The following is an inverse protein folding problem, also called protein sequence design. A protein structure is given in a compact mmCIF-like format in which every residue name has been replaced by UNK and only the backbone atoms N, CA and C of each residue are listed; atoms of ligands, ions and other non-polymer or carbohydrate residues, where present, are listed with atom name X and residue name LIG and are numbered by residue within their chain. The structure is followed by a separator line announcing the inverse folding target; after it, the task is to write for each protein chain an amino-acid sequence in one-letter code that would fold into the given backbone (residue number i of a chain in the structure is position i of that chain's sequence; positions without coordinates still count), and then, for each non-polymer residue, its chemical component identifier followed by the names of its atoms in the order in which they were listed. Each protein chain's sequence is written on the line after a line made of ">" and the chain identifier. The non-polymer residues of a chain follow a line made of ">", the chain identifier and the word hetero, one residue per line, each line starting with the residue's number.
data_IF_580743826541
#
_entry.id   IF_580743826541
#
_cell.length_a   1.000
_cell.length_b   1.000
_cell.length_c   1.000
_cell.angle_alpha   90.00
_cell.angle_beta   90.00
_cell.angle_gamma   90.00
#
_symmetry.space_group_name_H-M   'P 1'
#
loop_
_entity.id
_entity.type
_entity.pdbx_description
1 polymer ?
#
# COMPACT_ATOMS: atom_id res chain seq x y z
N UNK A 1 -3.52 16.30 -30.84
CA UNK A 1 -5.01 15.56 -31.53
C UNK A 1 -6.31 15.83 -31.75
N UNK A 2 -6.82 15.48 -32.65
CA UNK A 2 -8.86 15.74 -31.97
C UNK A 2 -9.08 14.21 -32.23
N UNK A 3 -9.43 13.56 -31.14
CA UNK A 3 -10.11 12.40 -30.65
C UNK A 3 -12.08 12.82 -30.72
N UNK A 4 -12.44 11.58 -31.31
CA UNK A 4 -13.98 11.53 -30.43
C UNK A 4 -14.13 10.23 -30.01
N UNK A 5 -14.74 10.61 -28.66
CA UNK A 5 -15.19 9.52 -27.41
C UNK A 5 -16.35 9.60 -27.71
N UNK A 6 -16.99 8.00 -27.19
CA UNK A 6 -18.48 7.93 -27.06
C UNK A 6 -18.24 8.68 -25.27
N UNK A 7 -19.40 9.33 -24.47
CA UNK A 7 -19.23 10.08 -23.28
C UNK A 7 -20.87 10.03 -22.85
N UNK A 8 -21.20 9.76 -21.46
CA UNK A 8 -22.51 9.43 -21.16
C UNK A 8 -22.82 10.76 -21.06
N UNK A 9 -23.92 11.04 -21.49
CA UNK A 9 -24.67 12.55 -21.72
C UNK A 9 -24.61 13.40 -20.56
N UNK A 10 -24.82 13.06 -18.88
CA UNK A 10 -24.34 13.53 -18.02
C UNK A 10 -22.97 13.50 -17.30
N UNK A 11 -21.69 13.07 -17.79
CA UNK A 11 -20.38 13.45 -17.49
C UNK A 11 -20.47 14.31 -18.31
N UNK A 12 -20.72 14.51 -19.77
CA UNK A 12 -20.55 15.60 -20.32
C UNK A 12 -20.83 16.50 -19.58
N UNK A 13 -22.28 16.98 -19.38
CA UNK A 13 -22.87 18.51 -18.83
C UNK A 13 -22.11 18.54 -17.60
N UNK A 14 -21.78 17.56 -16.95
CA UNK A 14 -21.03 18.01 -15.68
C UNK A 14 -19.66 18.58 -15.97
N UNK A 15 -18.93 18.25 -17.05
CA UNK A 15 -17.91 18.78 -17.50
C UNK A 15 -17.77 20.05 -18.16
N UNK A 16 -18.98 19.90 -18.74
CA UNK A 16 -19.32 21.76 -19.22
C UNK A 16 -19.41 22.67 -18.27
N UNK A 17 -20.12 21.82 -17.60
CA UNK A 17 -20.62 23.22 -16.18
C UNK A 17 -19.29 23.21 -15.73
N UNK A 18 -18.49 22.69 -15.32
CA UNK A 18 -17.26 22.90 -14.32
C UNK A 18 -16.26 23.47 -15.60
N UNK A 19 -16.24 23.37 -16.56
CA UNK A 19 -15.69 24.11 -17.69
C UNK A 19 -15.61 25.99 -17.44
N UNK A 20 -16.97 26.14 -17.31
CA UNK A 20 -17.50 27.40 -16.96
C UNK A 20 -17.26 27.97 -16.01
N UNK A 21 -17.44 27.40 -14.68
CA UNK A 21 -16.98 27.80 -13.86
C UNK A 21 -15.85 28.11 -13.23
N UNK A 22 -14.90 27.56 -13.96
CA UNK A 22 -13.78 27.91 -13.90
C UNK A 22 -12.67 28.50 -15.06
N UNK A 23 -13.72 29.19 -15.85
CA UNK A 23 -13.35 29.55 -16.98
C UNK A 23 -12.68 29.02 -17.53
N UNK A 24 -12.14 27.32 -18.03
CA UNK A 24 -11.19 26.88 -18.66
C UNK A 24 -12.16 26.07 -19.95
N UNK A 25 -11.07 25.99 -20.94
CA UNK A 25 -11.99 25.14 -22.11
C UNK A 25 -11.93 23.59 -21.61
N UNK A 26 -13.38 23.35 -22.53
CA UNK A 26 -13.52 21.81 -22.20
C UNK A 26 -12.08 20.48 -22.33
N UNK A 27 -12.13 21.09 -23.64
CA UNK A 27 -10.62 20.20 -23.36
C UNK A 27 -9.59 19.68 -22.57
N UNK A 28 -9.36 21.37 -21.96
CA UNK A 28 -8.45 21.56 -20.88
C UNK A 28 -8.59 20.49 -19.70
N UNK A 29 -9.91 20.75 -19.21
CA UNK A 29 -10.78 19.71 -18.24
C UNK A 29 -10.62 18.19 -18.44
N UNK A 30 -11.01 18.06 -19.46
CA UNK A 30 -10.60 16.51 -20.06
C UNK A 30 -9.27 16.02 -20.33
N UNK A 31 -8.46 17.08 -20.63
CA UNK A 31 -6.93 16.14 -20.61
C UNK A 31 -6.29 16.10 -19.11
N UNK A 32 -7.02 17.42 -18.26
CA UNK A 32 -6.59 16.91 -16.91
C UNK A 32 -6.87 15.67 -16.32
N UNK A 33 -8.00 15.32 -16.24
CA UNK A 33 -8.78 14.40 -16.09
C UNK A 33 -7.86 13.06 -16.31
N UNK A 34 -7.29 13.03 -17.95
CA UNK A 34 -7.24 12.18 -18.33
C UNK A 34 -5.31 12.24 -17.66
N UNK A 35 -4.58 12.59 -17.80
CA UNK A 35 -3.18 13.00 -17.12
C UNK A 35 -3.18 12.50 -15.89
N UNK A 36 -4.13 12.65 -14.92
CA UNK A 36 -4.64 12.14 -13.17
C UNK A 36 -4.84 11.01 -13.51
N UNK A 37 -5.33 10.23 -14.31
CA UNK A 37 -5.97 8.89 -14.87
C UNK A 37 -4.56 8.00 -14.86
N UNK A 38 -3.61 8.37 -15.83
CA UNK A 38 -2.14 8.09 -15.95
C UNK A 38 -1.25 8.20 -15.12
N UNK A 39 -1.10 8.99 -14.40
CA UNK A 39 -0.53 9.72 -13.52
C UNK A 39 -0.73 8.52 -12.17
N UNK A 40 -1.84 8.09 -11.80
CA UNK A 40 -1.76 6.79 -11.22
C UNK A 40 -0.79 5.96 -11.47
N UNK A 41 -0.17 5.72 -10.08
CA UNK A 41 0.78 4.54 -10.29
C UNK A 41 0.11 3.25 -10.62
N UNK A 42 0.63 1.66 -11.59
CA UNK A 42 -0.13 0.91 -11.69
C UNK A 42 -0.42 0.56 -9.83
N UNK A 43 -1.10 -0.10 -9.67
CA UNK A 43 -1.60 -0.72 -8.11
C UNK A 43 -0.06 -1.05 -7.58
N UNK A 44 0.30 -0.68 -6.82
CA UNK A 44 1.26 -0.85 -5.95
C UNK A 44 1.53 -2.38 -5.71
N UNK A 45 1.75 -3.63 -6.45
CA UNK A 45 1.95 -4.83 -6.12
C UNK A 45 1.54 -5.10 -4.94
N UNK A 46 0.62 -5.96 -4.18
CA UNK A 46 0.17 -6.33 -2.80
C UNK A 46 2.29 -6.95 -2.38
N UNK A 47 2.22 -6.19 -1.22
CA UNK A 47 3.35 -6.62 -0.52
C UNK A 47 3.64 -7.98 -0.20
N UNK A 48 4.38 -8.70 -1.11
CA UNK A 48 4.41 -10.43 -0.54
C UNK A 48 5.48 -10.17 0.56
N UNK A 49 5.22 -10.77 1.56
CA UNK A 49 6.60 -11.12 2.88
C UNK A 49 7.35 -11.82 2.52
N UNK A 50 8.38 -11.20 2.47
CA UNK A 50 9.45 -12.27 1.89
C UNK A 50 9.14 -14.00 3.41
N UNK A 51 9.85 -15.37 2.32
CA UNK A 51 9.66 -15.82 3.71
C UNK A 51 11.34 -15.78 4.77
N UNK A 52 11.57 -15.51 5.81
CA UNK A 52 12.60 -15.25 6.39
C UNK A 52 12.45 -16.07 8.20
N UNK A 53 11.81 -17.67 7.42
CA UNK A 53 12.04 -18.45 8.65
C UNK A 53 13.33 -18.50 8.90
N UNK A 54 13.93 -18.54 10.31
CA UNK A 54 14.97 -19.10 10.53
C UNK A 54 15.00 -20.15 11.24
N UNK A 55 16.30 -21.26 11.05
CA UNK A 55 16.32 -22.35 11.22
C UNK A 55 15.69 -23.51 10.64
N UNK A 56 16.04 -25.09 11.03
CA UNK A 56 15.12 -26.16 9.98
C UNK A 56 14.13 -26.45 9.60
N UNK A 57 13.31 -26.13 9.19
CA UNK A 57 11.62 -26.77 9.34
C UNK A 57 11.84 -28.14 9.46
N UNK A 58 12.56 -29.16 9.53
CA UNK A 58 12.60 -30.37 9.59
C UNK A 58 13.10 -30.71 10.92
N UNK A 59 13.93 -29.73 11.94
CA UNK A 59 14.03 -29.95 13.42
C UNK A 59 12.71 -29.62 13.91
N UNK A 60 12.74 -30.77 15.36
CA UNK A 60 11.99 -31.23 16.28
C UNK A 60 12.04 -29.78 16.56
N UNK A 61 10.35 -28.98 17.04
CA UNK A 61 10.53 -27.99 17.65
C UNK A 61 11.12 -27.65 19.35
N UNK A 62 12.51 -27.08 19.78
CA UNK A 62 12.80 -26.67 20.93
C UNK A 62 11.39 -25.98 22.08
N UNK A 63 10.39 -25.59 21.12
CA UNK A 63 9.99 -25.14 22.26
C UNK A 63 8.14 -26.01 22.88
N UNK A 64 8.03 -26.64 21.84
CA UNK A 64 7.39 -27.91 22.63
C UNK A 64 7.37 -28.56 24.51
N UNK A 65 8.66 -28.26 24.69
CA UNK A 65 9.05 -28.89 25.84
C UNK A 65 8.51 -27.80 27.30
N UNK A 66 8.02 -26.57 26.58
CA UNK A 66 7.83 -25.38 27.31
C UNK A 66 6.44 -25.17 27.89
N UNK A 67 6.01 -24.93 28.89
CA UNK A 67 4.76 -24.49 29.69
C UNK A 67 4.80 -23.25 29.42
N UNK A 68 3.25 -22.47 28.76
CA UNK A 68 3.26 -21.21 28.25
C UNK A 68 3.83 -20.02 29.26
N UNK A 69 3.90 -20.17 30.55
CA UNK A 69 4.25 -19.53 31.82
C UNK A 69 6.26 -19.41 31.07
N UNK A 70 6.78 -20.87 30.90
CA UNK A 70 8.57 -20.46 30.64
C UNK A 70 8.44 -20.17 29.13
N UNK A 71 7.63 -20.42 28.25
CA UNK A 71 7.91 -19.68 26.88
C UNK A 71 7.81 -17.88 27.35
N UNK A 72 6.63 -17.86 27.62
CA UNK A 72 6.58 -16.11 27.80
C UNK A 72 7.87 -15.61 28.52
N UNK A 73 8.28 -16.50 29.83
CA UNK A 73 9.54 -15.71 30.47
C UNK A 73 10.79 -15.72 29.22
N UNK A 74 11.23 -16.70 29.06
CA UNK A 74 12.18 -17.03 27.35
C UNK A 74 12.46 -15.82 26.79
N UNK A 75 11.01 -15.48 26.05
CA UNK A 75 10.91 -14.68 25.22
C UNK A 75 11.12 -13.30 25.96
N UNK A 76 10.85 -12.75 27.00
CA UNK A 76 10.27 -10.93 27.48
C UNK A 76 11.52 -11.52 29.00
N UNK A 77 12.34 -12.13 29.59
CA UNK A 77 13.60 -12.09 30.12
C UNK A 77 14.95 -11.55 29.53
N UNK A 78 14.88 -10.92 29.08
CA UNK A 78 16.04 -9.92 28.44
C UNK A 78 17.08 -9.72 29.64
N UNK A 79 18.25 -10.25 30.04
CA UNK A 79 19.34 -9.58 31.06
C UNK A 79 19.77 -8.69 30.32
N UNK A 80 19.95 -8.24 29.49
CA UNK A 80 19.87 -6.61 28.47
C UNK A 80 19.88 -5.09 28.81
N UNK A 81 19.31 -5.07 30.58
CA UNK A 81 19.90 -4.54 31.05
C UNK A 81 21.95 -4.13 31.32
N UNK A 82 21.92 -3.66 30.02
CA UNK A 82 23.88 -3.91 29.90
C UNK A 82 24.55 -3.22 31.06
N UNK A 83 25.55 -4.27 31.85
CA UNK A 83 26.00 -3.51 33.22
C UNK A 83 27.12 -3.06 32.79
N UNK A 84 27.60 -3.23 31.08
CA UNK A 84 29.35 -3.23 30.69
C UNK A 84 29.87 -1.50 30.45
N UNK A 85 28.78 -0.84 30.42
CA UNK A 85 29.27 0.79 29.92
C UNK A 85 29.86 1.45 31.49
N UNK A 86 30.95 1.28 31.46
CA UNK A 86 31.89 2.04 32.21
C UNK A 86 32.99 1.14 32.27
#
# INVERSE_FOLDING_TARGET
>A
MKTTLDIHDELLARAKRHARETGRPLRAVVEEGLRRVLARPAPRSRYKLPDLRAGDPAAPDPLERFSWPELRETIYDDPGGDPGAR
#
